data_IF_384343582466
#
_entry.id   IF_384343582466
#
_cell.length_a   1.000
_cell.length_b   1.000
_cell.length_c   1.000
_cell.angle_alpha   90.00
_cell.angle_beta   90.00
_cell.angle_gamma   90.00
#
_symmetry.space_group_name_H-M   'P 1'
#
loop_
_entity.id
_entity.type
_entity.pdbx_description
1 polymer ?
#
# COMPACT_ATOMS: atom_id res chain seq x y z
N UNK A 1 -20.65 12.16 26.71
CA UNK A 1 -20.29 10.56 26.15
C UNK A 1 -19.59 10.37 24.86
N UNK A 2 -17.91 10.67 25.15
CA UNK A 2 -17.38 10.34 24.40
C UNK A 2 -17.27 8.57 23.18
N UNK A 3 -17.57 9.16 22.48
CA UNK A 3 -17.15 7.42 21.93
C UNK A 3 -15.77 7.20 21.72
N UNK A 4 -14.91 6.77 22.38
CA UNK A 4 -13.76 6.32 21.96
C UNK A 4 -13.73 5.20 21.21
N UNK A 5 -13.37 6.00 19.79
CA UNK A 5 -12.66 5.52 18.70
C UNK A 5 -12.07 4.21 18.89
N UNK A 6 -12.25 2.85 19.00
CA UNK A 6 -11.59 1.45 19.54
C UNK A 6 -10.15 1.88 18.18
N UNK A 7 -9.00 1.69 18.64
CA UNK A 7 -8.40 1.76 17.65
C UNK A 7 -8.47 0.43 16.71
N UNK A 8 -8.39 1.08 15.11
CA UNK A 8 -8.45 0.03 14.60
C UNK A 8 -8.04 -1.08 14.53
N UNK A 9 -7.66 -2.12 15.26
CA UNK A 9 -6.75 -2.58 15.02
C UNK A 9 -6.32 -3.27 14.08
N UNK A 10 -5.17 -3.81 13.36
CA UNK A 10 -4.93 -4.63 12.16
C UNK A 10 -5.39 -6.07 12.35
N UNK A 11 -6.23 -6.41 11.29
CA UNK A 11 -7.10 -7.53 11.01
C UNK A 11 -6.47 -8.77 10.17
N UNK A 12 -6.54 -9.45 10.17
CA UNK A 12 -5.78 -10.79 9.28
C UNK A 12 -7.12 -11.24 8.54
N UNK A 13 -7.24 -11.28 7.41
CA UNK A 13 -8.31 -12.20 7.08
C UNK A 13 -7.49 -13.48 6.52
N UNK A 14 -8.88 -14.77 6.34
CA UNK A 14 -8.37 -16.03 5.99
C UNK A 14 -9.60 -16.69 5.09
N UNK A 15 -9.20 -16.90 4.02
CA UNK A 15 -9.63 -17.92 3.17
C UNK A 15 -9.44 -19.44 2.93
N UNK A 16 -10.05 -20.09 3.63
CA UNK A 16 -9.60 -21.66 3.89
C UNK A 16 -10.97 -22.50 4.42
N UNK A 17 -11.40 -23.43 2.88
CA UNK A 17 -12.35 -24.29 2.49
C UNK A 17 -12.41 -25.35 4.15
N UNK A 18 -11.27 -26.33 4.90
CA UNK A 18 -11.27 -26.66 5.65
C UNK A 18 -11.78 -25.98 6.59
N UNK A 19 -12.86 -26.70 7.61
CA UNK A 19 -12.94 -25.91 8.82
C UNK A 19 -11.89 -25.86 9.89
N UNK A 20 -11.78 -27.07 10.42
CA UNK A 20 -10.29 -27.48 10.97
C UNK A 20 -9.44 -26.39 11.05
N UNK A 21 -8.90 -26.60 9.93
CA UNK A 21 -7.96 -25.59 9.88
C UNK A 21 -8.19 -23.97 9.51
N UNK A 22 -9.23 -23.58 9.33
CA UNK A 22 -9.77 -22.02 9.56
C UNK A 22 -10.24 -21.40 10.99
N UNK A 23 -10.29 -22.55 11.47
CA UNK A 23 -10.68 -22.48 13.16
C UNK A 23 -8.94 -22.40 13.52
N UNK A 24 -8.18 -23.32 13.55
CA UNK A 24 -6.99 -23.41 13.77
C UNK A 24 -6.44 -21.90 13.50
N UNK A 25 -6.15 -21.71 12.53
CA UNK A 25 -5.29 -20.23 12.03
C UNK A 25 -6.67 -19.05 13.10
N UNK A 26 -7.91 -19.40 12.89
CA UNK A 26 -8.40 -17.85 13.69
C UNK A 26 -8.21 -18.21 15.04
N UNK A 27 -7.78 -19.19 15.87
CA UNK A 27 -7.29 -18.91 17.28
C UNK A 27 -6.43 -18.45 17.38
N UNK A 28 -5.10 -19.02 16.25
CA UNK A 28 -4.02 -18.04 16.42
C UNK A 28 -3.50 -16.98 15.92
N UNK A 29 -4.82 -16.02 14.94
CA UNK A 29 -4.32 -14.55 15.18
C UNK A 29 -5.23 -13.84 16.33
N UNK A 30 -6.26 -14.60 17.07
CA UNK A 30 -7.29 -14.16 18.17
C UNK A 30 -6.12 -13.87 19.66
N UNK A 31 -5.08 -15.44 19.18
CA UNK A 31 -3.93 -15.56 20.31
C UNK A 31 -3.10 -14.53 20.46
N UNK A 32 -2.83 -13.42 18.90
CA UNK A 32 -1.92 -12.15 18.98
C UNK A 32 -2.30 -11.33 18.86
N UNK A 33 -4.35 -11.61 19.42
CA UNK A 33 -4.88 -10.11 19.80
C UNK A 33 -5.23 -9.28 18.77
N UNK A 34 -5.01 -9.62 17.68
CA UNK A 34 -5.37 -9.19 16.42
C UNK A 34 -7.11 -9.35 15.31
N UNK A 35 -7.43 -8.17 14.87
CA UNK A 35 -8.91 -8.60 14.68
C UNK A 35 -8.45 -9.86 13.37
N UNK A 36 -10.05 -10.65 13.17
CA UNK A 36 -9.84 -11.91 12.01
C UNK A 36 -10.83 -11.67 11.97
N UNK A 37 -11.11 -12.14 10.26
CA UNK A 37 -12.10 -12.41 9.41
C UNK A 37 -11.81 -13.60 8.76
N UNK A 38 -12.64 -14.66 8.88
CA UNK A 38 -12.44 -15.95 8.00
C UNK A 38 -13.46 -16.30 6.86
N UNK A 39 -13.19 -16.65 6.27
CA UNK A 39 -14.18 -17.07 4.77
C UNK A 39 -14.02 -18.61 4.44
N UNK A 40 -15.17 -19.22 4.01
CA UNK A 40 -14.72 -21.04 3.32
C UNK A 40 -14.83 -20.48 1.97
N UNK A 41 -15.22 -19.82 1.32
CA UNK A 41 -14.68 -19.23 -0.20
C UNK A 41 -13.79 -18.21 -0.42
N UNK A 42 -13.26 -18.03 -1.65
CA UNK A 42 -12.81 -16.86 -2.32
C UNK A 42 -13.96 -16.16 -2.66
N UNK A 43 -15.48 -16.20 -3.35
CA UNK A 43 -16.58 -15.34 -3.70
C UNK A 43 -16.87 -14.69 -2.45
N UNK A 44 -16.87 -15.35 -1.42
CA UNK A 44 -17.37 -14.05 0.13
C UNK A 44 -16.50 -13.54 -0.06
N UNK A 45 -15.47 -13.55 0.46
CA UNK A 45 -13.83 -12.75 0.79
C UNK A 45 -14.08 -11.71 -0.45
N UNK A 46 -13.91 -11.75 -2.26
CA UNK A 46 -14.27 -11.02 -2.85
C UNK A 46 -15.39 -9.56 -2.82
N UNK A 47 -16.84 -10.37 -2.03
CA UNK A 47 -17.90 -9.54 -1.40
C UNK A 47 -17.69 -8.23 -0.34
N UNK A 48 -16.26 -9.04 0.50
CA UNK A 48 -15.25 -8.05 1.84
C UNK A 48 -14.51 -6.99 1.55
N UNK A 49 -14.23 -7.20 0.12
CA UNK A 49 -12.04 -7.14 -0.09
C UNK A 49 -12.02 -5.64 -0.64
N UNK A 50 -13.55 -4.71 -0.89
CA UNK A 50 -13.67 -3.01 -0.67
C UNK A 50 -13.51 -2.19 0.12
N UNK A 51 -13.58 -3.05 2.05
CA UNK A 51 -13.65 -2.17 2.82
C UNK A 51 -12.18 -3.07 3.27
N UNK A 52 -11.47 -3.44 2.71
CA UNK A 52 -10.23 -3.83 4.13
C UNK A 52 -9.17 -2.95 5.29
N UNK A 53 -9.55 -3.16 6.18
CA UNK A 53 -8.82 -2.83 7.11
C UNK A 53 -7.39 -3.01 7.14
N UNK A 54 -6.10 -2.18 7.51
CA UNK A 54 -5.04 -2.36 7.51
C UNK A 54 -4.56 -3.94 8.05
N UNK A 55 -3.88 -5.42 7.39
CA UNK A 55 -3.46 -6.37 7.63
C UNK A 55 -3.15 -7.09 6.93
N UNK A 56 -3.38 -8.25 6.95
CA UNK A 56 -2.89 -9.40 5.82
C UNK A 56 -4.02 -10.14 5.41
N UNK A 57 -3.71 -11.34 4.06
CA UNK A 57 -4.31 -12.02 3.62
C UNK A 57 -3.45 -13.55 4.25
N UNK A 58 -4.56 -14.50 4.71
CA UNK A 58 -4.21 -16.03 4.57
C UNK A 58 -4.80 -16.50 3.81
N UNK A 59 -4.27 -17.39 2.56
CA UNK A 59 -4.76 -17.84 1.31
C UNK A 59 -4.90 -19.63 1.02
N UNK A 60 -5.73 -20.00 1.00
CA UNK A 60 -5.20 -21.30 0.49
C UNK A 60 -5.37 -21.22 -0.96
N UNK A 61 -4.29 -22.11 -1.26
CA UNK A 61 -4.40 -22.48 -2.62
C UNK A 61 -5.34 -22.80 -3.27
N UNK A 62 -5.75 -23.70 -2.84
CA UNK A 62 -7.39 -24.59 -3.39
C UNK A 62 -8.76 -24.29 -2.44
N UNK A 63 -9.27 -23.69 -3.16
CA UNK A 63 -10.37 -23.53 -2.93
C UNK A 63 -11.78 -23.85 -3.68
N UNK A 64 -12.93 -24.23 -2.67
CA UNK A 64 -14.38 -24.81 -4.04
C UNK A 64 -14.25 -24.31 -5.04
N UNK A 65 -14.66 -22.96 -5.15
CA UNK A 65 -15.24 -21.96 -6.10
C UNK A 65 -14.02 -21.25 -7.29
N UNK A 66 -13.22 -20.97 -6.43
CA UNK A 66 -11.97 -20.51 -7.26
C UNK A 66 -10.36 -21.01 -6.44
N UNK A 67 -9.42 -20.58 -7.93
CA UNK A 67 -8.18 -20.84 -7.01
C UNK A 67 -7.72 -19.85 -6.19
N UNK A 68 -6.38 -19.66 -5.03
CA UNK A 68 -5.77 -19.02 -4.67
C UNK A 68 -5.33 -17.88 -5.52
N UNK A 69 -4.37 -18.61 -6.64
CA UNK A 69 -3.72 -17.99 -7.50
C UNK A 69 -4.93 -16.51 -8.44
N UNK A 70 -6.19 -17.30 -8.66
CA UNK A 70 -6.95 -16.29 -9.32
C UNK A 70 -7.46 -15.08 -8.39
N UNK A 71 -7.86 -15.65 -7.07
CA UNK A 71 -8.67 -14.43 -6.37
C UNK A 71 -7.26 -13.76 -6.32
N UNK A 72 -5.48 -13.96 -6.10
CA UNK A 72 -4.53 -12.90 -6.09
C UNK A 72 -4.69 -12.36 -7.39
N UNK A 73 -5.05 -12.93 -8.16
CA UNK A 73 -5.00 -12.06 -9.61
C UNK A 73 -5.80 -11.09 -9.76
N UNK A 74 -7.51 -11.71 -8.96
CA UNK A 74 -8.13 -10.33 -9.27
C UNK A 74 -7.81 -9.16 -8.06
N UNK A 75 -7.64 -9.30 -6.69
CA UNK A 75 -7.46 -8.77 -5.68
C UNK A 75 -6.51 -7.32 -6.61
N UNK A 76 -5.22 -7.99 -7.08
CA UNK A 76 -4.89 -7.12 -8.18
C UNK A 76 -4.73 -6.35 -9.21
N UNK A 77 -6.12 -6.75 -9.81
CA UNK A 77 -6.83 -6.19 -10.60
C UNK A 77 -7.87 -4.97 -10.50
N UNK A 78 -8.28 -5.49 -8.75
CA UNK A 78 -9.20 -4.29 -8.47
C UNK A 78 -7.56 -3.30 -7.82
N UNK A 79 -6.61 -3.03 -7.83
CA UNK A 79 -6.01 -2.58 -7.39
C UNK A 79 -5.85 -2.53 -5.00
N UNK A 80 -6.30 -3.75 -5.44
CA UNK A 80 -5.93 -4.29 -3.78
C UNK A 80 -4.84 -4.46 -3.46
N UNK A 81 -4.11 -4.01 -2.41
CA UNK A 81 -2.20 -4.26 -2.40
C UNK A 81 -2.44 -4.81 -0.97
N UNK A 82 -2.97 -5.72 -0.34
CA UNK A 82 -3.08 -6.32 0.83
C UNK A 82 -1.85 -7.31 0.47
N UNK A 83 -0.77 -7.71 1.61
CA UNK A 83 0.13 -8.40 1.60
C UNK A 83 -0.64 -10.33 1.69
N UNK A 84 -0.19 -10.84 0.84
CA UNK A 84 -0.62 -12.45 1.18
C UNK A 84 -0.17 -13.41 1.38
N UNK A 85 -0.18 -14.20 2.58
CA UNK A 85 0.48 -15.49 2.38
C UNK A 85 -0.26 -16.63 2.29
N UNK A 86 0.13 -17.76 1.06
CA UNK A 86 -0.44 -18.68 0.43
C UNK A 86 0.02 -19.67 1.88
N UNK A 87 -1.23 -20.53 1.92
CA UNK A 87 -1.21 -21.88 2.33
C UNK A 87 -1.35 -22.80 1.44
N UNK A 88 -0.81 -24.01 1.55
CA UNK A 88 -1.14 -24.80 0.78
C UNK A 88 -0.72 -26.65 1.61
N UNK A 89 -1.69 -27.72 1.37
CA UNK A 89 -1.20 -29.02 1.69
C UNK A 89 -0.12 -29.71 1.30
N UNK A 90 -0.54 -29.57 -0.20
CA UNK A 90 0.69 -29.75 -1.29
C UNK A 90 1.39 -29.14 -2.51
N UNK A 91 2.08 -27.72 -2.04
CA UNK A 91 2.75 -26.86 -3.08
C UNK A 91 3.50 -27.75 -4.16
N UNK A 92 2.72 -27.44 -4.98
CA UNK A 92 3.70 -27.72 -6.45
C UNK A 92 4.70 -26.27 -6.18
N UNK A 93 6.20 -26.73 -6.30
CA UNK A 93 6.93 -25.50 -6.70
C UNK A 93 6.40 -24.42 -7.48
N UNK A 94 5.61 -25.05 -8.78
CA UNK A 94 5.69 -24.19 -9.71
C UNK A 94 4.21 -23.26 -9.07
N UNK A 95 3.32 -23.73 -8.85
CA UNK A 95 2.53 -22.95 -7.58
C UNK A 95 3.16 -21.58 -6.63
N UNK A 96 3.65 -22.03 -5.99
CA UNK A 96 4.88 -21.38 -5.24
C UNK A 96 5.52 -20.18 -6.10
N UNK A 97 6.08 -20.38 -6.88
CA UNK A 97 7.04 -19.68 -7.73
C UNK A 97 5.77 -18.78 -8.65
N UNK A 98 4.68 -19.17 -8.64
CA UNK A 98 3.74 -18.68 -9.73
C UNK A 98 3.36 -17.66 -8.66
N UNK A 99 2.69 -17.64 -7.26
CA UNK A 99 2.33 -17.10 -6.11
C UNK A 99 3.47 -15.97 -6.14
N UNK A 100 4.52 -16.19 -5.90
CA UNK A 100 5.60 -14.85 -5.40
C UNK A 100 5.75 -14.39 -6.95
N UNK A 101 5.52 -14.66 -8.03
CA UNK A 101 5.69 -13.98 -9.06
C UNK A 101 5.12 -12.93 -9.72
N UNK A 102 3.70 -13.22 -8.76
CA UNK A 102 2.37 -12.21 -8.88
C UNK A 102 2.42 -11.71 -7.35
N UNK A 103 3.53 -11.50 -6.86
CA UNK A 103 3.46 -10.37 -5.60
C UNK A 103 2.91 -10.97 -4.76
N UNK A 104 2.98 -12.18 -3.89
CA UNK A 104 2.44 -12.98 -3.14
C UNK A 104 3.71 -12.55 -1.95
N UNK A 105 3.22 -12.28 -0.76
CA UNK A 105 4.19 -12.22 0.19
C UNK A 105 5.30 -12.92 0.77
N UNK A 106 4.50 -14.47 0.81
CA UNK A 106 5.07 -15.48 1.41
C UNK A 106 4.45 -17.20 1.12
N UNK A 107 4.90 -17.94 1.00
CA UNK A 107 3.88 -19.34 0.77
C UNK A 107 4.51 -20.33 1.91
N UNK A 108 3.51 -21.14 2.78
CA UNK A 108 3.66 -21.31 3.71
C UNK A 108 2.97 -23.35 3.51
N UNK A 109 3.86 -24.37 3.19
CA UNK A 109 3.31 -25.85 3.19
C UNK A 109 2.89 -25.71 4.27
N UNK A 110 1.87 -26.48 4.50
CA UNK A 110 0.38 -26.67 5.92
C UNK A 110 1.30 -27.31 6.86
N UNK A 111 2.43 -28.13 6.62
CA UNK A 111 3.04 -29.00 7.95
C UNK A 111 3.90 -27.69 8.62
N UNK A 112 3.97 -25.95 8.24
CA UNK A 112 4.50 -25.23 9.67
C UNK A 112 4.08 -25.00 10.64
N UNK A 113 4.27 -24.63 11.78
CA UNK A 113 4.17 -24.31 13.16
C UNK A 113 3.37 -23.44 13.20
N UNK A 114 3.03 -23.10 14.34
CA UNK A 114 2.06 -22.18 14.56
C UNK A 114 3.14 -20.38 15.02
N UNK A 115 4.33 -21.20 14.89
CA UNK A 115 5.32 -19.61 15.19
C UNK A 115 5.60 -19.14 13.64
N UNK A 116 5.74 -20.56 12.65
CA UNK A 116 5.81 -19.91 11.07
C UNK A 116 4.80 -18.94 10.68
N UNK A 117 3.43 -18.98 11.12
CA UNK A 117 2.54 -18.30 11.17
C UNK A 117 2.44 -17.12 11.44
N UNK A 118 2.65 -17.19 12.73
CA UNK A 118 2.62 -15.79 13.62
C UNK A 118 3.70 -14.75 13.46
N UNK A 119 5.28 -15.48 12.81
CA UNK A 119 6.17 -14.49 12.25
C UNK A 119 6.02 -13.67 10.99
N UNK A 120 5.16 -14.87 9.75
CA UNK A 120 4.72 -14.58 8.86
C UNK A 120 3.29 -13.55 8.77
N UNK A 121 2.49 -13.43 9.60
CA UNK A 121 1.47 -12.48 9.67
C UNK A 121 2.24 -11.48 10.38
N UNK A 122 2.72 -11.33 11.14
CA UNK A 122 3.62 -10.18 11.71
C UNK A 122 4.50 -9.28 10.74
N UNK A 123 5.57 -9.89 9.58
CA UNK A 123 6.06 -9.23 8.94
C UNK A 123 5.09 -9.04 7.51
N UNK A 124 3.92 -9.51 7.81
CA UNK A 124 3.42 -9.21 6.20
C UNK A 124 2.57 -7.94 6.88
N UNK A 125 2.43 -7.43 7.92
CA UNK A 125 0.86 -6.39 8.71
C UNK A 125 2.24 -5.19 8.50
N UNK A 126 3.66 -5.85 8.83
CA UNK A 126 4.77 -4.67 8.93
C UNK A 126 5.18 -3.75 7.18
N UNK A 127 4.54 -4.85 6.71
CA UNK A 127 4.48 -4.18 5.23
C UNK A 127 3.72 -3.98 5.02
N UNK A 128 2.61 -4.36 4.87
CA UNK A 128 1.34 -3.38 4.60
C UNK A 128 1.06 -1.75 5.26
N UNK A 129 1.48 -1.66 6.50
CA UNK A 129 1.96 -0.35 7.29
C UNK A 129 2.68 0.44 6.53
N UNK A 130 4.14 -0.16 6.45
CA UNK A 130 4.79 0.35 5.05
C UNK A 130 4.27 1.35 3.75
N UNK A 131 3.29 0.31 3.35
CA UNK A 131 2.88 0.63 2.31
C UNK A 131 1.83 1.38 2.41
N UNK A 132 1.04 1.50 3.23
CA UNK A 132 -0.42 2.18 3.26
C UNK A 132 0.83 3.99 3.41
N UNK A 133 2.01 3.67 4.09
CA UNK A 133 2.49 5.23 4.36
C UNK A 133 2.85 5.88 4.03
N UNK A 134 3.72 4.70 2.93
CA UNK A 134 3.81 5.39 1.12
C UNK A 134 3.02 6.23 0.78
N UNK A 135 1.49 4.93 0.45
CA UNK A 135 0.57 5.66 -0.58
C UNK A 135 0.03 7.25 0.06
N UNK A 136 0.02 7.27 1.33
CA UNK A 136 -0.52 8.50 2.19
C UNK A 136 0.40 9.49 2.18
N UNK A 137 1.89 9.54 1.96
CA UNK A 137 2.94 10.10 1.77
C UNK A 137 2.84 11.02 0.43
N UNK A 138 2.52 9.78 -0.66
CA UNK A 138 2.00 10.22 -2.22
C UNK A 138 0.72 11.66 -2.62
N UNK A 139 -0.38 10.91 -1.69
CA UNK A 139 -1.25 11.89 -1.71
C UNK A 139 -1.39 12.86 -1.04
N UNK A 140 -0.82 12.76 0.43
CA UNK A 140 -0.47 14.50 1.00
C UNK A 140 -0.04 15.31 0.00
N UNK A 141 1.19 14.55 -0.69
CA UNK A 141 1.54 15.68 -1.68
C UNK A 141 1.31 16.10 -2.66
N UNK A 142 0.37 15.33 -3.54
CA UNK A 142 -0.69 15.20 -4.63
C UNK A 142 -1.82 16.69 -4.28
N UNK A 143 -2.71 16.47 -3.12
CA UNK A 143 -3.25 17.57 -2.69
C UNK A 143 -2.20 18.88 -1.98
N UNK A 144 -1.15 19.11 -2.18
CA UNK A 144 -0.40 20.35 -2.33
C UNK A 144 0.01 20.98 -3.00
N UNK A 145 0.50 19.38 -4.33
CA UNK A 145 0.52 20.44 -5.71
C UNK A 145 -0.92 21.03 -6.14
N UNK A 146 -2.02 20.05 -6.08
CA UNK A 146 -3.40 20.72 -6.27
C UNK A 146 -4.00 22.21 -6.15
N UNK A 147 -3.03 21.97 -4.54
CA UNK A 147 -3.09 23.48 -3.99
C UNK A 147 -2.51 24.76 -4.54
N UNK A 148 -1.68 24.56 -5.31
CA UNK A 148 -0.88 25.47 -5.90
C UNK A 148 -1.82 26.22 -7.23
N UNK A 149 -2.02 27.39 -7.09
CA UNK A 149 -2.28 28.52 -8.30
C UNK A 149 -1.03 27.82 -9.59
N UNK A 150 -1.97 28.28 -10.56
CA UNK A 150 -0.80 28.22 -11.85
C UNK A 150 -0.05 29.00 -11.94
N UNK A 151 0.25 29.62 -11.32
CA UNK A 151 1.50 30.80 -11.54
C UNK A 151 2.48 30.19 -10.48
N UNK A 152 1.94 29.97 -9.14
CA UNK A 152 3.13 28.97 -8.14
C UNK A 152 3.29 27.89 -8.81
N UNK A 153 2.80 26.96 -9.68
CA UNK A 153 3.02 25.82 -10.36
C UNK A 153 4.10 25.95 -11.26
N UNK A 154 3.71 27.44 -12.00
CA UNK A 154 5.35 27.87 -12.90
C UNK A 154 6.38 27.77 -12.39
N UNK A 155 6.13 28.43 -11.44
CA UNK A 155 7.63 28.80 -10.45
C UNK A 155 7.93 27.70 -9.68
N UNK A 156 7.33 26.43 -9.20
CA UNK A 156 7.86 25.23 -8.41
C UNK A 156 8.66 25.11 -9.87
N UNK A 157 8.13 24.59 -10.99
CA UNK A 157 8.55 23.89 -12.19
C UNK A 157 10.06 24.47 -12.86
N UNK A 158 10.13 25.53 -12.92
CA UNK A 158 11.49 26.85 -12.68
C UNK A 158 12.31 26.46 -11.54
N UNK A 159 11.93 26.41 -10.14
CA UNK A 159 12.51 26.11 -9.20
C UNK A 159 13.56 24.77 -9.38
N UNK A 160 12.71 23.88 -9.39
CA UNK A 160 13.06 22.34 -9.52
C UNK A 160 14.22 21.98 -10.58
N UNK A 161 14.03 22.82 -11.44
CA UNK A 161 14.81 23.00 -12.88
C UNK A 161 16.15 23.31 -12.50
N UNK A 162 16.37 23.94 -11.52
CA UNK A 162 17.88 24.45 -10.44
C UNK A 162 18.22 25.84 -11.03
N UNK A 163 17.21 27.13 -11.24
CA UNK A 163 17.19 28.10 -12.49
C UNK A 163 17.53 29.42 -11.32
N UNK A 164 18.12 29.79 -11.18
CA UNK A 164 18.16 30.92 -10.35
C UNK A 164 16.87 32.31 -10.49
N UNK A 165 16.86 32.89 -9.96
CA UNK A 165 15.69 33.82 -9.38
C UNK A 165 15.63 34.95 -10.94
N UNK A 166 16.30 35.39 -11.28
CA UNK A 166 16.87 36.19 -12.18
C UNK A 166 16.13 35.42 -13.43
N UNK A 167 16.61 34.12 -13.87
CA UNK A 167 16.48 33.47 -15.03
C UNK A 167 14.70 33.15 -15.21
N UNK A 168 14.54 32.82 -13.97
CA UNK A 168 12.59 32.49 -13.81
C UNK A 168 11.94 34.01 -13.77
N UNK A 169 12.73 34.82 -13.62
CA UNK A 169 11.62 35.89 -13.76
C UNK A 169 11.52 36.76 -14.78
N UNK A 170 12.79 36.71 -15.90
CA UNK A 170 12.69 36.07 -17.32
C UNK A 170 11.64 36.03 -18.17
N UNK A 171 12.13 34.42 -17.77
CA UNK A 171 11.02 33.48 -18.23
C UNK A 171 9.86 33.29 -18.14
N UNK A 172 9.31 34.12 -17.31
CA UNK A 172 7.92 34.02 -16.84
C UNK A 172 7.24 35.09 -16.94
N UNK A 173 8.21 36.47 -17.46
CA UNK A 173 7.73 37.60 -17.69
C UNK A 173 7.76 38.38 -16.06
N UNK A 174 8.50 38.65 -15.08
CA UNK A 174 7.57 38.98 -13.72
C UNK A 174 9.10 39.64 -13.80
N UNK A 175 8.75 40.49 -12.33
CA UNK A 175 9.85 40.66 -11.03
C UNK A 175 10.30 40.05 -10.34
N UNK A 176 11.63 40.00 -9.87
CA UNK A 176 12.50 39.01 -9.40
C UNK A 176 12.08 39.14 -7.77
N UNK A 177 11.09 40.57 -7.40
CA UNK A 177 10.60 40.31 -6.35
C UNK A 177 9.44 39.33 -6.12
N UNK A 178 8.40 39.72 -7.16
CA UNK A 178 7.42 38.70 -7.21
C UNK A 178 7.69 37.45 -7.60
N UNK A 179 9.08 36.55 -8.13
CA UNK A 179 9.61 35.19 -8.14
C UNK A 179 9.76 35.02 -6.60
N UNK A 180 10.55 35.66 -5.59
CA UNK A 180 10.52 35.38 -4.18
C UNK A 180 9.36 35.28 -3.77
N UNK A 181 8.39 36.20 -3.48
CA UNK A 181 7.02 35.94 -3.08
C UNK A 181 6.30 34.55 -3.88
N UNK A 182 6.74 34.44 -4.91
CA UNK A 182 6.33 32.85 -5.52
C UNK A 182 6.76 31.92 -4.67
N UNK A 183 8.13 31.82 -4.77
CA UNK A 183 9.00 30.79 -4.01
C UNK A 183 8.79 30.76 -2.45
N UNK A 184 8.22 31.53 -1.98
CA UNK A 184 7.87 31.48 -0.58
C UNK A 184 6.66 31.05 -0.48
N UNK A 185 5.45 31.11 -1.00
CA UNK A 185 4.34 30.75 -1.00
C UNK A 185 4.39 28.96 -1.62
N UNK A 186 5.13 28.55 -2.54
CA UNK A 186 5.46 27.37 -2.94
C UNK A 186 6.30 26.59 -2.05
N UNK A 187 6.97 27.24 -0.82
CA UNK A 187 7.73 26.89 -0.11
C UNK A 187 6.94 25.98 1.28
N UNK A 188 6.01 27.11 1.23
CA UNK A 188 4.83 27.28 2.39
C UNK A 188 3.85 26.02 2.42
N UNK A 189 3.18 26.44 1.52
CA UNK A 189 2.15 25.53 0.70
C UNK A 189 2.48 24.05 0.54
N UNK A 190 3.66 23.54 0.44
CA UNK A 190 4.60 22.23 -0.05
C UNK A 190 5.02 21.82 1.11
N UNK A 191 4.87 23.09 2.22
CA UNK A 191 5.71 22.66 3.17
C UNK A 191 7.19 22.13 3.38
N UNK A 192 7.69 22.85 2.65
CA UNK A 192 9.30 22.46 2.11
C UNK A 192 10.33 23.45 2.76
N UNK A 193 11.14 22.81 3.28
CA UNK A 193 12.09 24.05 4.05
C UNK A 193 13.76 23.58 2.54
N UNK A 194 13.63 23.03 1.72
CA UNK A 194 14.59 23.12 0.38
C UNK A 194 14.19 23.03 -0.83
N UNK A 195 14.99 23.17 -1.63
CA UNK A 195 14.69 22.84 -3.17
C UNK A 195 14.97 21.57 -3.33
N UNK A 196 16.09 20.82 -2.67
CA UNK A 196 16.51 19.46 -2.78
C UNK A 196 14.96 18.50 -2.21
N UNK A 197 14.19 19.19 -0.78
CA UNK A 197 12.99 18.45 -0.54
C UNK A 197 11.80 18.71 -1.38
N UNK A 198 11.73 19.72 -2.39
CA UNK A 198 10.65 19.73 -3.34
C UNK A 198 10.93 19.05 -4.46
N UNK A 199 12.62 18.78 -5.03
CA UNK A 199 12.37 17.84 -5.83
C UNK A 199 11.91 16.38 -4.89
N UNK A 200 12.55 15.58 -4.26
CA UNK A 200 12.65 14.46 -3.38
C UNK A 200 10.66 14.37 -3.56
N UNK A 201 10.29 15.45 -2.85
CA UNK A 201 8.55 14.96 -3.21
C UNK A 201 7.98 14.76 -4.64
N UNK A 202 8.24 16.02 -5.17
CA UNK A 202 7.93 15.48 -6.72
C UNK A 202 8.33 13.76 -7.48
N UNK A 203 9.58 13.54 -7.00
CA UNK A 203 10.32 12.50 -7.80
C UNK A 203 9.22 11.27 -6.86
N UNK A 204 8.94 11.81 -5.60
CA UNK A 204 8.10 10.49 -5.17
C UNK A 204 6.58 10.33 -5.27
N UNK A 205 6.00 10.78 -6.33
CA UNK A 205 4.79 11.40 -7.07
C UNK A 205 4.92 10.82 -8.34
N UNK A 206 6.24 10.87 -9.32
CA UNK A 206 6.42 10.54 -10.52
C UNK A 206 6.56 9.37 -10.72
N UNK A 207 7.36 8.86 -9.22
CA UNK A 207 7.43 7.14 -9.54
C UNK A 207 6.09 6.92 -9.00
N UNK A 208 5.49 6.79 -8.15
CA UNK A 208 4.26 6.40 -7.60
C UNK A 208 3.44 5.65 -9.02
N UNK A 209 3.60 6.35 -9.98
CA UNK A 209 2.72 5.94 -11.16
C UNK A 209 3.28 4.89 -11.87
N UNK A 210 4.46 4.00 -11.44
CA UNK A 210 4.85 2.99 -12.32
C UNK A 210 4.82 2.23 -11.01
N UNK A 211 3.36 1.38 -10.95
CA UNK A 211 3.28 0.07 -9.89
C UNK A 211 4.13 -0.79 -10.56
N UNK A 212 4.41 -1.89 -9.96
CA UNK A 212 5.61 -2.81 -10.97
C UNK A 212 4.95 -3.34 -11.44
N UNK A 213 5.13 -2.53 -13.05
CA UNK A 213 5.21 -3.49 -14.34
C UNK A 213 5.93 -4.82 -14.56
N UNK A 214 5.07 -5.85 -14.82
CA UNK A 214 5.32 -7.39 -15.05
C UNK A 214 6.38 -6.79 -16.34
N UNK A 215 7.84 -7.03 -15.62
CA UNK A 215 8.69 -7.66 -16.64
C UNK A 215 8.31 -9.77 -16.51
#
# INVERSE_FOLDING_TARGET
MGQRSEPVGDTVYIVEDDDDARALYSAVVRAMGLGCEAFAAGAEFLLRCNSLKPGCLVLDLVLPDVSGLSLQRELTLRGITIPIIFVSNKGRIVNAVEAMRQGAFNFLEKSFSSSDLVENIRQAIALDHSQRRAIGQIDTIREKLGSLTPREHDVLMEVISGRTNKIIAYNLNLSQRSIEMYRSRVMEKMGANSVAQLVRMLMSVEGGQHGPAAR
#
